data_IF_477060324586
#
_entry.id   IF_477060324586
#
_cell.length_a   1.000
_cell.length_b   1.000
_cell.length_c   1.000
_cell.angle_alpha   90.00
_cell.angle_beta   90.00
_cell.angle_gamma   90.00
#
_symmetry.space_group_name_H-M   'P 1'
#
loop_
_entity.id
_entity.type
_entity.pdbx_description
1 polymer ?
#
# COMPACT_ATOMS: atom_id res chain seq x y z
N UNK A 1 21.31 -1.59 -16.81
CA UNK A 1 20.72 -1.78 -17.50
C UNK A 1 19.93 -2.65 -16.70
N UNK A 2 18.70 -2.92 -16.29
CA UNK A 2 17.75 -3.97 -16.06
C UNK A 2 17.72 -5.00 -16.83
N UNK A 3 18.04 -6.29 -15.97
CA UNK A 3 17.82 -7.65 -16.69
C UNK A 3 16.47 -8.32 -17.76
N UNK A 4 15.59 -7.42 -17.03
CA UNK A 4 13.75 -7.29 -17.92
C UNK A 4 13.59 -6.15 -17.83
N UNK A 5 13.81 -5.54 -18.96
CA UNK A 5 13.23 -4.07 -19.02
C UNK A 5 11.74 -3.95 -18.78
N UNK A 6 10.77 -4.84 -18.91
CA UNK A 6 9.34 -4.87 -18.40
C UNK A 6 8.87 -5.82 -17.52
N UNK A 7 10.27 -5.93 -16.57
CA UNK A 7 9.86 -7.18 -15.55
C UNK A 7 9.14 -6.64 -14.63
N UNK A 8 9.06 -7.11 -13.13
CA UNK A 8 8.41 -6.32 -12.36
C UNK A 8 9.12 -5.51 -11.54
N UNK A 9 10.17 -5.47 -11.74
CA UNK A 9 11.22 -4.59 -11.10
C UNK A 9 11.40 -3.05 -11.64
N UNK A 10 11.19 -2.69 -13.34
CA UNK A 10 11.09 -2.34 -13.90
C UNK A 10 9.60 -1.35 -13.83
N UNK A 11 8.59 -2.32 -13.80
CA UNK A 11 7.29 -1.54 -13.07
C UNK A 11 7.18 -0.60 -11.76
N UNK A 12 8.09 -1.43 -11.23
CA UNK A 12 8.06 -1.13 -9.26
C UNK A 12 9.03 -0.09 -9.36
N UNK A 13 9.99 0.46 -10.26
CA UNK A 13 10.38 1.45 -10.18
C UNK A 13 9.68 2.65 -11.20
N UNK A 14 9.32 2.43 -12.19
CA UNK A 14 7.99 3.23 -12.56
C UNK A 14 7.21 3.67 -11.61
N UNK A 15 6.51 3.27 -10.89
CA UNK A 15 5.74 3.66 -9.80
C UNK A 15 6.58 4.99 -8.73
N UNK A 16 7.35 3.52 -8.49
CA UNK A 16 8.66 4.59 -7.46
C UNK A 16 8.81 5.77 -7.55
N UNK A 17 9.39 6.00 -8.56
CA UNK A 17 10.18 7.36 -9.39
C UNK A 17 8.71 7.83 -9.33
N UNK A 18 7.77 8.13 -9.03
CA UNK A 18 6.72 9.04 -9.21
C UNK A 18 6.09 9.46 -7.52
N UNK A 19 6.31 8.27 -6.79
CA UNK A 19 5.63 7.97 -5.45
C UNK A 19 6.40 8.27 -4.29
N UNK A 20 8.08 7.84 -4.69
CA UNK A 20 8.91 7.99 -3.56
C UNK A 20 9.49 9.54 -3.08
N UNK A 21 9.54 10.22 -4.14
CA UNK A 21 9.34 11.62 -3.88
C UNK A 21 8.32 12.25 -3.05
N UNK A 22 7.27 12.21 -3.58
CA UNK A 22 6.48 12.61 -2.62
C UNK A 22 6.34 12.15 -1.02
N UNK A 23 6.54 10.85 -0.87
CA UNK A 23 6.50 10.34 0.51
C UNK A 23 7.64 10.62 1.21
N UNK A 24 8.67 10.78 0.67
CA UNK A 24 9.97 11.39 1.17
C UNK A 24 10.19 12.26 1.59
N UNK A 25 9.29 13.88 0.88
CA UNK A 25 9.07 14.81 1.76
C UNK A 25 7.40 14.92 2.30
N UNK A 26 6.76 14.33 2.18
CA UNK A 26 5.70 13.94 3.83
C UNK A 26 5.92 13.32 4.58
N UNK A 27 7.00 12.50 4.74
CA UNK A 27 7.36 11.68 5.77
C UNK A 27 8.66 12.58 6.71
N UNK A 28 9.93 13.14 5.81
CA UNK A 28 10.48 13.82 6.29
C UNK A 28 10.85 15.74 5.97
N UNK A 29 9.70 16.10 5.55
CA UNK A 29 10.24 17.12 5.00
C UNK A 29 9.12 18.05 6.06
N UNK A 30 9.17 19.78 6.00
CA UNK A 30 9.02 20.42 6.92
C UNK A 30 7.21 20.64 7.27
N UNK A 31 6.67 19.86 6.11
CA UNK A 31 5.32 20.19 6.15
C UNK A 31 4.43 19.19 7.43
N UNK A 32 4.00 20.15 7.98
CA UNK A 32 3.62 19.14 9.50
C UNK A 32 2.01 18.66 9.15
N UNK A 33 1.13 19.07 8.26
CA UNK A 33 0.05 18.61 7.62
C UNK A 33 0.22 17.28 6.36
N UNK A 34 1.06 17.66 5.54
CA UNK A 34 1.46 16.58 4.57
C UNK A 34 2.30 15.48 5.79
N UNK A 35 2.84 15.98 6.60
CA UNK A 35 3.29 14.61 7.25
C UNK A 35 2.37 13.90 8.38
N UNK A 36 1.10 14.28 8.46
CA UNK A 36 0.63 13.68 9.47
C UNK A 36 -0.35 12.68 8.26
N UNK A 37 -0.78 13.16 7.19
CA UNK A 37 -1.76 12.37 6.00
C UNK A 37 -0.42 10.71 5.61
N UNK A 38 0.42 11.61 5.50
CA UNK A 38 1.57 10.56 5.14
C UNK A 38 2.24 9.50 6.28
N UNK A 39 1.60 9.57 7.44
CA UNK A 39 2.09 8.64 8.62
C UNK A 39 0.59 7.71 8.83
N UNK A 40 -0.61 8.29 8.47
CA UNK A 40 -1.89 8.02 8.37
C UNK A 40 -1.69 6.69 7.16
N UNK A 41 -1.73 7.41 5.95
CA UNK A 41 -1.67 6.75 4.85
C UNK A 41 -0.48 5.76 5.20
N UNK A 42 0.81 5.18 5.73
CA UNK A 42 1.64 4.38 6.00
C UNK A 42 0.90 3.43 6.97
N UNK A 43 -0.15 3.87 7.94
CA UNK A 43 -0.39 2.91 8.80
C UNK A 43 -1.41 1.79 8.06
N UNK A 44 -2.45 2.95 7.40
CA UNK A 44 -3.29 1.97 6.78
C UNK A 44 -2.89 0.69 5.62
N UNK A 45 -1.71 1.21 5.20
CA UNK A 45 -0.97 0.25 4.13
C UNK A 45 -0.23 -0.73 4.98
N UNK A 46 0.84 -0.16 6.27
CA UNK A 46 0.99 -1.52 7.58
C UNK A 46 -0.37 -2.29 7.51
N UNK A 47 -0.93 -1.77 8.05
CA UNK A 47 -2.47 -2.46 8.45
C UNK A 47 -3.34 -3.54 7.35
N UNK A 48 -3.29 -3.33 5.69
CA UNK A 48 -3.36 -3.86 5.16
C UNK A 48 -2.65 -5.24 5.24
N UNK A 49 -1.15 -4.79 4.81
CA UNK A 49 -0.06 -5.99 4.96
C UNK A 49 0.35 -6.80 6.60
N UNK A 50 -0.58 -6.46 7.52
CA UNK A 50 -0.77 -7.40 8.38
C UNK A 50 -1.78 -8.00 7.95
N UNK A 51 -2.76 -7.65 7.84
CA UNK A 51 -4.55 -8.45 7.75
C UNK A 51 -4.34 -9.30 6.35
N UNK A 52 -3.99 -8.96 5.58
CA UNK A 52 -3.62 -9.75 4.14
C UNK A 52 -2.62 -11.46 5.06
N UNK A 53 -1.79 -11.43 6.13
CA UNK A 53 -1.70 -12.45 6.49
C UNK A 53 -2.00 -13.14 7.99
N UNK A 54 -3.59 -12.78 8.26
CA UNK A 54 -4.29 -12.95 9.46
C UNK A 54 -4.68 -13.49 8.99
N UNK A 55 -4.84 -15.69 9.43
CA UNK A 55 -5.59 -16.61 9.41
C UNK A 55 -7.40 -16.01 10.12
N UNK A 56 -7.38 -15.22 10.82
CA UNK A 56 -8.88 -14.72 11.47
C UNK A 56 -9.77 -13.59 10.73
N UNK A 57 -8.80 -13.20 9.61
CA UNK A 57 -9.19 -12.17 8.35
C UNK A 57 -9.21 -12.67 7.47
N UNK A 58 -8.69 -13.64 6.14
CA UNK A 58 -8.18 -14.38 5.27
C UNK A 58 -8.23 -16.09 5.38
N UNK A 59 -9.26 -16.05 4.41
CA UNK A 59 -9.43 -17.26 4.78
C UNK A 59 -8.36 -18.22 3.60
N UNK A 60 -6.88 -19.02 3.86
CA UNK A 60 -6.16 -19.55 3.23
C UNK A 60 -6.82 -21.27 3.14
N UNK A 61 -8.03 -21.54 2.33
CA UNK A 61 -8.63 -22.50 2.20
C UNK A 61 -8.15 -22.92 0.37
N UNK A 62 -8.98 -22.02 -0.18
CA UNK A 62 -8.40 -21.49 -1.54
C UNK A 62 -8.47 -20.83 -2.19
N UNK A 63 -7.70 -20.57 -3.88
CA UNK A 63 -7.10 -19.01 -3.99
C UNK A 63 -8.21 -18.50 -4.00
N UNK A 64 -9.37 -18.68 -4.73
CA UNK A 64 -10.39 -17.70 -4.91
C UNK A 64 -11.02 -16.87 -3.78
N UNK A 65 -10.72 -17.82 -2.71
CA UNK A 65 -11.34 -17.24 -1.18
C UNK A 65 -9.86 -16.22 -0.49
N UNK A 66 -8.95 -16.68 -0.47
CA UNK A 66 -7.75 -15.81 -0.63
C UNK A 66 -7.96 -14.59 -1.70
N UNK A 67 -8.17 -14.44 -2.69
CA UNK A 67 -7.69 -13.48 -3.15
C UNK A 67 -8.79 -12.75 -3.19
N UNK A 68 -10.28 -13.03 -2.82
CA UNK A 68 -11.29 -12.26 -2.74
C UNK A 68 -11.64 -11.41 -1.33
N UNK A 69 -10.69 -12.16 -0.32
CA UNK A 69 -10.57 -11.74 1.01
C UNK A 69 -9.71 -10.13 0.99
N UNK A 70 -8.39 -11.17 0.34
CA UNK A 70 -7.01 -9.50 0.50
C UNK A 70 -7.36 -8.51 -0.57
N UNK A 71 -8.82 -8.40 -1.84
CA UNK A 71 -9.71 -7.54 -2.43
C UNK A 71 -10.52 -6.59 -1.46
N UNK A 72 -11.24 -7.33 -0.17
CA UNK A 72 -11.92 -6.91 0.38
C UNK A 72 -11.27 -6.36 1.48
N UNK A 73 -9.90 -6.48 2.08
CA UNK A 73 -9.10 -5.58 2.64
C UNK A 73 -8.83 -4.79 1.99
N UNK A 74 -8.27 -4.86 0.94
CA UNK A 74 -7.31 -3.37 -0.20
C UNK A 74 -8.48 -2.23 0.06
N UNK A 75 -9.74 -3.00 -0.58
CA UNK A 75 -10.94 -1.89 -0.74
C UNK A 75 -11.47 -1.16 0.71
N UNK A 76 -11.31 -1.90 1.93
CA UNK A 76 -11.81 -1.21 3.33
C UNK A 76 -10.55 -0.34 3.52
N UNK A 77 -9.54 -0.51 3.34
CA UNK A 77 -8.34 0.21 3.52
C UNK A 77 -8.45 1.65 2.63
N UNK A 78 -9.00 1.07 1.21
CA UNK A 78 -8.88 2.51 0.24
C UNK A 78 -10.14 3.51 0.86
N UNK A 79 -11.07 2.95 1.47
CA UNK A 79 -12.28 3.82 1.77
C UNK A 79 -11.80 4.84 3.08
N UNK A 80 -11.35 4.05 3.72
CA UNK A 80 -10.61 4.44 5.13
C UNK A 80 -9.89 5.75 4.85
N UNK A 81 -8.85 5.44 3.51
CA UNK A 81 -7.78 6.26 3.18
C UNK A 81 -8.22 8.08 2.69
N UNK A 82 -8.96 7.68 2.43
CA UNK A 82 -10.12 8.44 1.23
C UNK A 82 -10.64 9.45 2.06
N UNK A 83 -11.25 9.04 3.08
CA UNK A 83 -12.32 9.76 4.25
C UNK A 83 -11.20 10.87 4.77
N UNK A 84 -10.00 10.53 4.72
CA UNK A 84 -8.90 11.37 5.83
C UNK A 84 -8.47 12.35 4.77
N UNK A 85 -8.67 12.06 3.54
CA UNK A 85 -7.65 13.31 2.34
C UNK A 85 -8.83 14.08 1.92
#
# INVERSE_FOLDING_TARGET
MLKYSDGFISRFYYVSEHLIPVLAWGFYGPDENLKEICLYFKEEVMGFMYDIFNFNKVRYTKVEELASDVMQLANLRFDRTIERL
#
